data_IF_385456294314
#
_entry.id   IF_385456294314
#
_cell.length_a   1.000
_cell.length_b   1.000
_cell.length_c   1.000
_cell.angle_alpha   90.00
_cell.angle_beta   90.00
_cell.angle_gamma   90.00
#
_symmetry.space_group_name_H-M   'P 1'
#
loop_
_entity.id
_entity.type
_entity.pdbx_description
1 polymer ?
#
# COMPACT_ATOMS: atom_id res chain seq x y z
N UNK A 1 8.19 -10.35 0.72
CA UNK A 1 7.28 -8.83 0.51
C UNK A 1 8.53 -8.35 -0.47
N UNK A 2 9.81 -8.02 -0.48
CA UNK A 2 10.11 -7.50 -1.25
C UNK A 2 10.42 -7.49 -2.86
N UNK A 3 9.86 -8.78 -3.33
CA UNK A 3 9.68 -9.59 -4.37
C UNK A 3 8.38 -8.72 -5.07
N UNK A 4 7.41 -8.93 -4.24
CA UNK A 4 5.50 -8.60 -4.66
C UNK A 4 5.86 -7.07 -4.36
N UNK A 5 6.57 -5.56 -3.62
CA UNK A 5 6.79 -4.98 -3.90
C UNK A 5 7.26 -4.68 -5.02
N UNK A 6 8.24 -5.33 -5.78
CA UNK A 6 8.62 -5.08 -7.15
C UNK A 6 7.56 -5.03 -7.93
N UNK A 7 7.05 -6.22 -7.60
CA UNK A 7 5.74 -6.47 -8.77
C UNK A 7 4.31 -5.70 -8.66
N UNK A 8 4.74 -5.58 -7.43
CA UNK A 8 3.25 -4.14 -7.21
C UNK A 8 4.29 -2.43 -7.24
N UNK A 9 4.98 -2.26 -7.97
CA UNK A 9 5.67 -1.36 -8.50
C UNK A 9 5.48 -1.01 -10.05
N UNK A 10 5.30 -2.10 -10.30
CA UNK A 10 5.75 -2.41 -12.33
C UNK A 10 3.85 -2.56 -12.28
N UNK A 11 3.34 -2.76 -11.22
CA UNK A 11 1.71 -2.36 -11.46
C UNK A 11 0.99 -0.95 -11.58
N UNK A 12 2.05 -0.02 -10.35
CA UNK A 12 1.59 1.35 -9.96
C UNK A 12 1.81 1.74 -11.52
N UNK A 13 3.34 1.62 -11.79
CA UNK A 13 3.74 2.43 -12.95
C UNK A 13 2.51 2.15 -13.95
N UNK A 14 2.19 0.83 -14.32
CA UNK A 14 1.64 1.02 -15.84
C UNK A 14 -0.08 1.58 -15.21
N UNK A 15 -0.39 1.30 -13.90
CA UNK A 15 -1.69 2.07 -13.39
C UNK A 15 -1.83 3.68 -14.37
N UNK A 16 -0.77 4.11 -13.88
CA UNK A 16 -0.84 5.66 -14.17
C UNK A 16 -0.13 6.04 -15.84
N UNK A 17 0.39 5.04 -16.64
CA UNK A 17 0.96 4.86 -17.85
C UNK A 17 2.47 5.80 -18.02
N UNK A 18 3.20 5.21 -16.90
CA UNK A 18 4.63 5.87 -16.49
C UNK A 18 5.38 4.11 -17.10
N UNK A 19 6.62 4.82 -18.23
CA UNK A 19 7.34 3.31 -18.62
C UNK A 19 8.16 2.40 -16.76
N UNK A 20 7.98 1.37 -16.39
CA UNK A 20 8.89 1.10 -15.42
C UNK A 20 10.20 0.75 -15.05
N UNK A 21 11.06 1.54 -16.29
CA UNK A 21 12.41 1.43 -16.29
C UNK A 21 12.79 2.99 -15.84
N UNK A 22 11.58 4.11 -15.82
CA UNK A 22 11.67 5.34 -14.59
C UNK A 22 11.68 4.91 -13.36
N UNK A 23 11.06 4.17 -13.10
CA UNK A 23 11.06 3.86 -11.19
C UNK A 23 12.30 3.59 -10.77
N UNK A 24 12.83 3.77 -9.95
CA UNK A 24 13.58 2.63 -8.61
C UNK A 24 12.74 2.82 -7.36
N UNK A 25 13.18 1.84 -6.75
CA UNK A 25 12.55 1.69 -5.09
C UNK A 25 14.30 2.11 -4.35
N UNK A 26 14.25 2.25 -2.75
CA UNK A 26 15.09 2.44 -2.02
C UNK A 26 14.48 0.81 -1.24
N UNK A 27 15.64 0.06 -1.15
CA UNK A 27 15.23 -1.02 -0.49
C UNK A 27 15.39 -0.93 0.56
N UNK A 28 16.30 0.21 1.21
CA UNK A 28 16.25 0.20 3.13
C UNK A 28 14.87 1.14 3.22
N UNK A 29 14.87 2.13 2.51
CA UNK A 29 13.18 2.71 2.72
C UNK A 29 12.24 1.28 2.77
N UNK A 30 12.20 0.59 2.01
CA UNK A 30 10.99 -0.05 2.48
C UNK A 30 11.12 -0.83 4.01
N UNK A 31 12.83 -1.55 3.79
CA UNK A 31 12.39 -2.52 5.46
C UNK A 31 11.96 -1.28 6.33
N UNK A 32 12.59 -0.28 6.24
CA UNK A 32 11.92 0.75 7.30
C UNK A 32 10.52 0.88 7.62
N UNK A 33 10.20 1.00 6.35
CA UNK A 33 8.73 0.78 6.40
C UNK A 33 7.53 -0.22 6.94
N UNK A 34 8.99 -1.65 6.73
CA UNK A 34 8.22 -2.96 7.21
C UNK A 34 8.30 -2.93 8.74
N UNK A 35 9.33 -2.34 9.30
CA UNK A 35 9.88 -2.65 10.34
C UNK A 35 8.55 -1.50 11.26
N UNK A 36 8.39 -0.30 11.02
CA UNK A 36 7.22 0.31 11.41
C UNK A 36 5.82 -0.32 11.30
N UNK A 37 5.82 -1.24 10.62
CA UNK A 37 4.50 -1.68 9.91
C UNK A 37 4.17 -2.75 11.46
N UNK A 38 5.64 -3.92 11.76
CA UNK A 38 5.75 -4.71 12.55
C UNK A 38 5.30 -4.25 14.18
N UNK A 39 6.03 -2.30 14.60
CA UNK A 39 5.65 -1.99 15.69
C UNK A 39 4.09 -1.93 15.50
N UNK A 40 3.87 -1.18 14.61
CA UNK A 40 2.60 -1.13 14.76
C UNK A 40 1.39 -2.13 15.01
N UNK A 41 1.67 -3.50 14.45
CA UNK A 41 1.22 -4.50 14.43
C UNK A 41 0.95 -5.34 15.97
N UNK A 42 2.25 -5.35 16.41
CA UNK A 42 2.60 -5.63 18.36
C UNK A 42 1.82 -4.56 18.94
N UNK A 43 2.39 -3.42 18.70
CA UNK A 43 1.22 -2.49 20.00
C UNK A 43 -0.05 -2.76 19.81
N UNK A 44 -0.99 -2.77 18.75
CA UNK A 44 -1.91 -3.14 18.45
C UNK A 44 -2.86 -4.61 18.88
N UNK A 45 -2.18 -5.87 18.86
CA UNK A 45 -1.81 -7.17 19.02
C UNK A 45 -1.76 -6.93 20.83
N UNK A 46 -1.37 -6.44 21.61
CA UNK A 46 -1.00 -5.65 22.67
C UNK A 46 -1.95 -5.39 23.53
N UNK A 47 -2.62 -4.43 22.66
CA UNK A 47 -4.11 -3.58 22.81
C UNK A 47 -4.95 -4.43 22.67
N UNK A 48 -5.28 -5.49 22.09
CA UNK A 48 -6.54 -6.36 21.89
C UNK A 48 -6.15 -7.59 22.79
N UNK A 49 -7.62 -7.41 23.13
CA UNK A 49 -7.86 -8.87 24.06
C UNK A 49 -7.85 -10.01 22.93
N UNK A 50 -6.81 -11.15 23.71
CA UNK A 50 -6.33 -12.35 22.69
C UNK A 50 -7.72 -12.81 22.00
N UNK A 51 -8.46 -12.91 22.27
CA UNK A 51 -10.30 -13.38 22.11
C UNK A 51 -10.56 -13.39 20.45
N UNK A 52 -10.00 -11.11 20.19
CA UNK A 52 -11.37 -11.02 19.29
C UNK A 52 -9.80 -10.99 17.34
N UNK A 53 -8.80 -11.62 17.91
CA UNK A 53 -8.19 -11.34 16.14
C UNK A 53 -7.73 -9.79 15.75
N UNK A 54 -6.82 -9.62 14.70
CA UNK A 54 -7.13 -8.97 13.68
C UNK A 54 -7.63 -9.00 12.22
N UNK A 55 -8.57 -7.90 11.93
CA UNK A 55 -8.93 -8.80 10.35
C UNK A 55 -7.77 -8.68 9.44
N UNK A 56 -7.97 -9.02 8.20
CA UNK A 56 -6.85 -8.84 7.01
C UNK A 56 -6.80 -7.70 6.25
N UNK A 57 -7.68 -6.66 6.43
CA UNK A 57 -8.18 -5.08 6.04
C UNK A 57 -7.11 -4.70 7.28
N UNK A 58 -7.40 -5.30 8.69
CA UNK A 58 -6.78 -4.00 9.39
C UNK A 58 -5.13 -4.22 9.76
N UNK A 59 -5.08 -5.78 9.13
CA UNK A 59 -3.55 -5.75 8.88
C UNK A 59 -2.52 -4.53 7.64
N UNK A 60 -3.85 -5.04 6.76
CA UNK A 60 -3.28 -4.65 5.38
C UNK A 60 -3.41 -2.75 5.33
N UNK A 61 -4.34 -2.25 6.09
CA UNK A 61 -4.29 -1.10 6.14
C UNK A 61 -3.25 -0.44 7.08
N UNK A 62 -2.48 -1.08 7.88
CA UNK A 62 -1.12 -0.92 8.86
C UNK A 62 -0.24 -0.34 7.87
N UNK A 63 0.53 -1.45 7.15
CA UNK A 63 1.28 -2.02 6.17
C UNK A 63 1.13 -0.59 4.73
N UNK A 64 -0.33 -0.91 4.56
CA UNK A 64 -0.32 -0.30 3.29
C UNK A 64 -0.26 1.77 3.78
N UNK A 65 -0.41 2.21 4.94
CA UNK A 65 -0.38 2.73 5.73
C UNK A 65 1.05 3.63 5.75
N UNK A 66 1.75 2.61 6.47
CA UNK A 66 3.33 3.03 6.18
C UNK A 66 4.35 2.72 5.14
N UNK A 67 4.01 2.01 4.19
CA UNK A 67 4.68 2.09 2.67
C UNK A 67 4.10 2.96 1.78
N UNK A 68 3.28 4.22 2.41
CA UNK A 68 2.46 4.71 1.76
C UNK A 68 3.06 6.09 2.18
N UNK A 69 4.02 6.15 3.31
CA UNK A 69 4.35 7.49 4.05
C UNK A 69 5.73 7.54 3.98
N UNK A 70 6.69 6.39 3.66
CA UNK A 70 8.09 6.37 3.08
C UNK A 70 8.75 6.90 1.93
N UNK A 71 10.12 7.16 1.89
CA UNK A 71 10.48 7.97 0.83
C UNK A 71 10.65 6.68 -0.16
N UNK A 72 9.80 5.56 -0.38
CA UNK A 72 10.73 4.50 -1.06
C UNK A 72 10.67 4.62 -2.53
N UNK A 73 9.82 5.57 -3.08
CA UNK A 73 10.03 4.99 -4.44
C UNK A 73 10.59 6.52 -5.30
N UNK A 74 11.13 6.08 -5.92
CA UNK A 74 12.09 7.01 -6.72
C UNK A 74 11.83 7.78 -8.19
N UNK A 75 11.28 8.32 -8.93
CA UNK A 75 10.85 8.55 -10.28
C UNK A 75 12.37 9.26 -10.74
N UNK A 76 12.76 8.94 -12.24
CA UNK A 76 13.98 9.30 -12.68
C UNK A 76 13.42 11.19 -13.56
N UNK A 77 14.53 11.58 -13.88
CA UNK A 77 14.26 13.57 -14.43
C UNK A 77 13.07 13.34 -15.36
N UNK A 78 13.35 12.26 -16.56
CA UNK A 78 12.79 12.05 -17.48
C UNK A 78 11.06 11.42 -16.91
N UNK A 79 10.97 11.10 -16.11
CA UNK A 79 9.66 10.76 -15.65
C UNK A 79 8.81 11.86 -14.52
N UNK A 80 9.38 12.91 -14.04
CA UNK A 80 8.70 14.20 -13.12
C UNK A 80 7.85 14.78 -13.81
N UNK A 81 7.63 14.71 -15.45
CA UNK A 81 7.39 15.81 -15.93
C UNK A 81 4.94 14.87 -15.70
N UNK A 82 5.40 13.48 -15.55
CA UNK A 82 4.16 13.03 -15.83
C UNK A 82 3.05 12.66 -14.75
N UNK A 83 1.68 13.73 -14.98
CA UNK A 83 0.66 14.31 -13.89
C UNK A 83 0.31 13.38 -12.91
N UNK A 84 0.67 12.17 -12.86
CA UNK A 84 0.29 11.04 -11.72
C UNK A 84 1.52 10.57 -10.68
N UNK A 85 2.45 10.95 -11.14
CA UNK A 85 3.48 10.75 -10.26
C UNK A 85 3.56 10.43 -9.11
N UNK A 86 2.87 11.42 -8.04
CA UNK A 86 2.32 11.28 -6.89
C UNK A 86 1.62 9.79 -6.39
N UNK A 87 1.07 9.38 -7.09
CA UNK A 87 0.10 8.23 -7.20
C UNK A 87 0.93 6.80 -6.65
N UNK A 88 2.10 6.83 -7.36
CA UNK A 88 2.70 5.50 -7.96
C UNK A 88 3.27 4.86 -6.27
N UNK A 89 3.39 5.78 -5.43
CA UNK A 89 4.31 4.92 -4.26
C UNK A 89 2.21 4.51 -3.48
N UNK A 90 1.81 5.00 -3.06
CA UNK A 90 0.64 4.60 -2.76
C UNK A 90 -0.13 3.72 -3.23
N UNK A 91 -0.23 3.57 -4.92
CA UNK A 91 -0.25 2.04 -5.43
C UNK A 91 0.41 1.27 -5.00
N UNK A 92 1.56 1.24 -5.49
CA UNK A 92 2.47 -0.12 -4.88
C UNK A 92 1.95 -0.59 -4.12
N UNK A 93 1.82 0.69 -2.45
CA UNK A 93 1.39 -0.17 -1.01
C UNK A 93 -0.10 -0.73 -1.30
N UNK A 94 -0.69 0.05 -1.94
CA UNK A 94 -2.04 -1.14 -2.71
C UNK A 94 -1.60 -2.36 -3.00
N UNK A 95 -1.08 -2.59 -3.90
CA UNK A 95 -1.09 -3.84 -4.99
C UNK A 95 0.06 -4.86 -3.80
N UNK A 96 0.94 -4.31 -3.19
CA UNK A 96 1.68 -5.14 -2.71
C UNK A 96 0.67 -5.61 -1.31
N UNK A 97 0.04 -5.23 -0.60
CA UNK A 97 -0.93 -5.97 0.33
C UNK A 97 -2.43 -6.66 0.07
N UNK A 98 -2.51 -5.88 -1.50
CA UNK A 98 -3.63 -6.35 -2.25
C UNK A 98 -3.28 -8.14 -2.30
N UNK A 99 -2.07 -8.21 -2.69
CA UNK A 99 -0.96 -9.77 -3.32
C UNK A 99 -0.60 -10.36 -2.27
N UNK A 100 -0.19 -10.10 -1.37
CA UNK A 100 0.16 -10.58 0.11
C UNK A 100 -0.94 -11.04 0.94
N UNK A 101 -1.84 -10.64 1.14
CA UNK A 101 -2.58 -10.33 2.27
C UNK A 101 -4.29 -9.98 2.13
N UNK A 102 -4.57 -9.42 1.01
CA UNK A 102 -6.25 -9.28 1.00
C UNK A 102 -6.48 -10.68 -0.01
N UNK A 103 -5.99 -11.37 -0.68
CA UNK A 103 -6.32 -12.67 -1.53
C UNK A 103 -7.55 -12.32 -2.74
N UNK A 104 -7.95 -10.85 -2.70
CA UNK A 104 -9.41 -10.46 -3.11
C UNK A 104 -8.40 -9.84 -4.63
N UNK A 105 -8.92 -9.69 -5.83
CA UNK A 105 -8.34 -8.44 -6.81
C UNK A 105 -9.74 -7.31 -6.37
N UNK A 106 -8.75 -6.21 -6.30
CA UNK A 106 -9.56 -5.13 -6.04
C UNK A 106 -8.92 -4.39 -7.66
N UNK A 107 -10.74 -4.00 -8.15
CA UNK A 107 -10.42 -3.39 -9.42
C UNK A 107 -9.87 -1.97 -9.82
N UNK A 108 -9.22 -2.06 -10.43
CA UNK A 108 -8.43 -0.57 -10.58
C UNK A 108 -8.84 0.58 -10.58
N UNK A 109 -10.07 1.07 -10.72
CA UNK A 109 -11.02 2.04 -10.73
C UNK A 109 -10.93 2.24 -9.06
N UNK A 110 -11.25 1.27 -8.23
CA UNK A 110 -11.35 1.57 -6.74
C UNK A 110 -9.86 1.40 -6.17
N UNK A 111 -8.82 0.96 -6.80
CA UNK A 111 -7.26 1.08 -6.78
C UNK A 111 -7.18 2.42 -6.79
N UNK A 112 -6.82 2.94 -8.15
CA UNK A 112 -6.88 4.52 -7.89
C UNK A 112 -7.72 5.63 -7.23
N UNK A 113 -9.19 5.21 -6.98
CA UNK A 113 -9.98 5.72 -5.40
C UNK A 113 -9.39 6.12 -4.58
N UNK A 114 -8.96 4.47 -3.92
CA UNK A 114 -8.15 4.15 -2.50
C UNK A 114 -6.69 5.27 -3.21
N UNK A 115 -6.11 5.03 -3.46
CA UNK A 115 -4.50 5.54 -3.95
C UNK A 115 -5.04 7.26 -3.91
N UNK A 116 -5.62 7.51 -4.11
CA UNK A 116 -6.11 9.15 -4.32
C UNK A 116 -5.83 9.44 -2.29
N UNK A 117 -6.97 8.78 -2.22
CA UNK A 117 -7.94 8.91 -0.81
C UNK A 117 -6.39 8.89 0.15
N UNK A 118 -5.51 7.94 0.12
CA UNK A 118 -4.44 8.23 0.74
C UNK A 118 -3.43 9.35 0.21
N UNK A 119 -3.30 9.75 -0.50
CA UNK A 119 -2.54 10.97 -0.60
C UNK A 119 -2.63 11.84 -0.27
N UNK A 120 -4.68 11.86 0.01
CA UNK A 120 -4.91 13.09 0.88
C UNK A 120 -4.87 12.79 2.30
N UNK A 121 -4.79 14.00 2.93
CA UNK A 121 -4.16 13.54 4.76
C UNK A 121 -5.09 13.15 5.18
N UNK A 122 -6.31 12.41 4.81
CA UNK A 122 -7.23 12.44 5.51
C UNK A 122 -7.74 10.78 5.92
N UNK A 123 -7.16 10.18 4.92
CA UNK A 123 -7.07 8.56 5.26
C UNK A 123 -5.73 7.86 6.38
N UNK A 124 -5.81 7.60 7.53
CA UNK A 124 -5.08 7.09 7.99
C UNK A 124 -5.24 5.15 7.73
N UNK A 125 -4.38 4.54 8.67
CA UNK A 125 -4.10 3.12 9.15
C UNK A 125 -5.79 2.54 9.43
N UNK A 126 -6.18 3.02 10.04
CA UNK A 126 -7.77 2.74 10.18
C UNK A 126 -8.87 2.44 9.45
N UNK A 127 -8.93 3.98 8.36
CA UNK A 127 -9.96 4.22 7.19
C UNK A 127 -9.45 3.17 6.19
N UNK A 128 -8.11 2.76 6.34
CA UNK A 128 -7.28 1.81 4.99
C UNK A 128 -8.29 0.75 5.51
N UNK A 129 -8.06 0.39 6.60
CA UNK A 129 -8.59 -0.91 7.55
C UNK A 129 -9.76 -1.71 6.71
N UNK A 130 -10.82 -0.61 7.23
CA UNK A 130 -12.06 -0.73 7.02
C UNK A 130 -12.71 -0.56 5.42
N UNK A 131 -11.64 -0.04 4.74
CA UNK A 131 -11.90 -0.05 3.25
C UNK A 131 -11.12 -1.32 2.77
N UNK A 132 -10.65 -2.05 3.35
CA UNK A 132 -9.97 -3.45 2.78
C UNK A 132 -10.93 -4.37 3.36
N UNK A 133 -11.56 -4.35 4.33
CA UNK A 133 -12.48 -5.34 4.90
C UNK A 133 -13.70 -5.04 4.33
N UNK A 134 -13.97 -4.09 3.91
CA UNK A 134 -15.24 -3.79 2.90
C UNK A 134 -15.26 -4.50 1.51
N UNK A 135 -13.95 -4.74 1.23
CA UNK A 135 -13.78 -4.72 -0.72
C UNK A 135 -13.51 -6.45 -0.04
N UNK A 136 -13.12 -6.89 0.33
CA UNK A 136 -12.94 -8.51 0.75
C UNK A 136 -14.03 -8.84 1.12
N UNK A 137 -15.38 -8.57 2.15
CA UNK A 137 -16.00 -9.13 2.46
C UNK A 137 -17.13 -9.41 1.35
N UNK A 138 -16.77 -8.48 0.57
CA UNK A 138 -18.11 -8.38 -0.77
C UNK A 138 -17.50 -9.17 -1.94
N UNK A 139 -16.49 -9.60 -1.97
CA UNK A 139 -15.56 -10.78 -2.77
C UNK A 139 -16.04 -12.37 -1.95
N UNK A 140 -16.69 -12.58 -0.79
CA UNK A 140 -17.27 -14.13 -0.54
C UNK A 140 -18.81 -14.14 -0.77
#
# INVERSE_FOLDING_TARGET
MLEAYTRSLINACRTVGLEFRLASFSERELRLALDESDLDLTALFKRRCPSDGLSAGKIAGIIAFRLGRFKIVHIAEDGQSHGKIHLIQDLAAIYAVQSALLRADIPATRVLEIAYQMSRRHANQETLGIVFDTITSKAA
#
